data_IF_638059521532
#
_entry.id   IF_638059521532
#
_cell.length_a   1.000
_cell.length_b   1.000
_cell.length_c   1.000
_cell.angle_alpha   90.00
_cell.angle_beta   90.00
_cell.angle_gamma   90.00
#
_symmetry.space_group_name_H-M   'P 1'
#
loop_
_entity.id
_entity.type
_entity.pdbx_description
1 polymer ?
#
# COMPACT_ATOMS: atom_id res chain seq x y z
N UNK A 1 -10.49 10.75 -72.78
CA UNK A 1 -11.74 10.77 -73.02
C UNK A 1 -12.20 9.19 -72.59
N UNK A 2 -12.91 9.41 -71.87
CA UNK A 2 -14.31 8.52 -71.49
C UNK A 2 -14.46 8.47 -69.84
N UNK A 3 -15.82 9.16 -69.82
CA UNK A 3 -16.47 9.25 -68.19
C UNK A 3 -16.60 7.86 -67.87
N UNK A 4 -17.00 7.75 -67.22
CA UNK A 4 -17.47 5.97 -66.50
C UNK A 4 -17.95 6.54 -65.27
N UNK A 5 -19.50 6.86 -65.47
CA UNK A 5 -20.87 6.81 -65.09
C UNK A 5 -20.84 5.51 -62.97
N UNK A 6 -20.84 6.59 -61.93
CA UNK A 6 -20.90 5.96 -60.79
C UNK A 6 -22.47 5.80 -60.85
N UNK A 7 -23.16 4.66 -60.52
CA UNK A 7 -24.59 4.42 -60.03
C UNK A 7 -24.91 4.28 -58.64
N UNK A 8 -25.87 4.93 -58.20
CA UNK A 8 -26.19 5.21 -56.34
C UNK A 8 -26.81 3.96 -56.75
N UNK A 9 -26.52 2.74 -55.80
CA UNK A 9 -27.63 2.32 -55.03
C UNK A 9 -27.88 2.26 -53.49
N UNK A 10 -29.63 2.95 -53.95
CA UNK A 10 -30.17 3.25 -53.00
C UNK A 10 -30.70 1.88 -51.96
N UNK A 11 -30.44 1.49 -50.58
CA UNK A 11 -30.47 0.12 -50.00
C UNK A 11 -31.76 1.08 -48.95
N UNK A 12 -32.81 0.57 -49.37
CA UNK A 12 -34.24 0.64 -48.39
C UNK A 12 -33.86 -0.03 -47.44
N UNK A 13 -34.04 0.38 -46.09
CA UNK A 13 -33.79 -0.40 -44.79
C UNK A 13 -35.42 -0.34 -44.28
N UNK A 14 -36.16 -1.45 -44.31
CA UNK A 14 -37.58 -1.53 -43.96
C UNK A 14 -37.72 -1.96 -42.62
N UNK A 15 -37.98 -1.14 -41.45
CA UNK A 15 -38.12 -1.01 -40.27
C UNK A 15 -38.93 -1.91 -40.05
N UNK A 16 -39.36 -2.96 -39.22
CA UNK A 16 -40.50 -3.64 -38.78
C UNK A 16 -40.60 -3.21 -37.18
N UNK A 17 -41.56 -2.66 -36.84
CA UNK A 17 -42.02 -2.30 -35.51
C UNK A 17 -42.91 -3.27 -35.19
N UNK A 18 -42.25 -4.19 -34.08
CA UNK A 18 -42.65 -4.83 -33.26
C UNK A 18 -43.74 -4.37 -31.96
N UNK A 19 -44.92 -4.32 -31.80
CA UNK A 19 -45.46 -4.16 -30.47
C UNK A 19 -45.19 -4.84 -29.26
N UNK A 20 -44.32 -4.20 -28.19
CA UNK A 20 -44.35 -4.28 -26.74
C UNK A 20 -45.22 -4.82 -25.91
N UNK A 21 -46.09 -5.60 -26.05
CA UNK A 21 -47.34 -5.73 -24.82
C UNK A 21 -46.92 -5.35 -23.54
N UNK A 22 -46.77 -4.38 -23.01
CA UNK A 22 -46.52 -3.95 -21.64
C UNK A 22 -47.48 -4.94 -20.74
N UNK A 23 -47.46 -5.81 -19.71
CA UNK A 23 -48.10 -6.61 -19.13
C UNK A 23 -48.28 -5.73 -17.70
N UNK A 24 -48.96 -4.78 -17.53
CA UNK A 24 -48.95 -4.15 -15.99
C UNK A 24 -49.47 -5.49 -14.76
N UNK A 25 -48.46 -6.10 -14.12
CA UNK A 25 -48.56 -7.10 -13.37
C UNK A 25 -48.88 -6.23 -12.02
N UNK A 26 -49.89 -5.92 -11.65
CA UNK A 26 -50.41 -5.44 -10.27
C UNK A 26 -49.96 -6.53 -8.76
N UNK A 27 -48.88 -5.90 -8.63
CA UNK A 27 -48.02 -6.50 -7.03
C UNK A 27 -49.12 -6.14 -6.11
N UNK A 28 -50.02 -6.93 -5.54
CA UNK A 28 -50.22 -6.77 -4.17
C UNK A 28 -49.38 -6.83 -3.15
N UNK A 29 -49.05 -5.82 -2.26
CA UNK A 29 -48.50 -5.47 -1.34
C UNK A 29 -49.15 -6.50 -0.07
N UNK A 30 -48.62 -7.52 0.01
CA UNK A 30 -48.45 -8.10 1.20
C UNK A 30 -47.37 -7.77 2.78
N UNK A 31 -48.06 -6.83 3.50
CA UNK A 31 -47.64 -6.19 4.59
C UNK A 31 -46.45 -8.00 5.26
N UNK A 32 -45.20 -7.62 5.44
CA UNK A 32 -44.53 -8.58 5.77
C UNK A 32 -44.56 -7.77 7.61
N UNK A 33 -44.88 -9.27 8.73
CA UNK A 33 -44.89 -8.36 10.01
C UNK A 33 -43.35 -8.23 11.01
N UNK A 34 -43.30 -6.87 11.21
CA UNK A 34 -41.71 -6.63 11.54
C UNK A 34 -40.73 -8.14 11.83
N UNK A 35 -39.95 -8.22 10.80
CA UNK A 35 -38.67 -8.54 11.50
C UNK A 35 -37.81 -8.03 12.04
N UNK A 36 -37.57 -7.99 13.50
CA UNK A 36 -36.49 -8.21 14.87
C UNK A 36 -35.45 -7.55 13.45
N UNK A 37 -34.20 -6.46 13.24
CA UNK A 37 -33.32 -6.42 11.96
C UNK A 37 -32.22 -7.61 12.91
N UNK A 38 -31.99 -8.80 11.87
CA UNK A 38 -30.63 -9.51 12.27
C UNK A 38 -29.29 -8.77 11.77
N UNK A 39 -29.06 -7.89 12.77
CA UNK A 39 -27.66 -7.40 12.71
C UNK A 39 -26.72 -8.70 11.96
N UNK A 40 -26.13 -8.63 11.06
CA UNK A 40 -25.53 -9.35 10.12
C UNK A 40 -24.30 -8.83 10.94
N UNK A 41 -23.35 -9.63 11.89
CA UNK A 41 -21.84 -9.66 11.76
C UNK A 41 -21.43 -9.20 10.69
N UNK A 42 -20.52 -8.00 10.53
CA UNK A 42 -19.53 -7.78 9.35
C UNK A 42 -18.61 -8.99 9.17
N UNK A 43 -18.38 -9.50 7.90
CA UNK A 43 -17.51 -10.25 8.14
C UNK A 43 -16.33 -10.41 8.22
N UNK A 44 -15.61 -11.84 8.69
CA UNK A 44 -14.43 -11.34 9.45
C UNK A 44 -12.98 -10.69 9.18
N UNK A 45 -13.05 -10.32 7.66
CA UNK A 45 -12.36 -9.86 7.38
C UNK A 45 -12.12 -7.96 7.83
N UNK A 46 -13.29 -7.59 7.67
CA UNK A 46 -13.81 -6.46 8.09
C UNK A 46 -13.37 -5.98 9.64
N UNK A 47 -13.76 -7.55 10.59
CA UNK A 47 -13.44 -7.23 12.24
C UNK A 47 -11.90 -7.34 12.22
N UNK A 48 -11.12 -7.66 10.84
CA UNK A 48 -9.58 -8.07 11.20
C UNK A 48 -8.73 -6.20 10.96
N UNK A 49 -9.94 -5.91 9.62
CA UNK A 49 -9.08 -4.64 9.45
C UNK A 49 -9.45 -3.28 10.07
N UNK A 50 -9.94 -3.34 11.07
CA UNK A 50 -10.69 -2.55 12.64
C UNK A 50 -8.86 -2.34 13.38
N UNK A 51 -8.33 -3.39 12.77
CA UNK A 51 -6.79 -3.61 14.02
C UNK A 51 -5.65 -2.83 13.00
N UNK A 52 -6.12 -2.17 12.04
CA UNK A 52 -4.98 -1.48 11.06
C UNK A 52 -5.68 -0.35 10.66
N UNK A 53 -5.93 0.40 11.57
CA UNK A 53 -6.59 1.88 11.11
C UNK A 53 -5.52 3.11 11.37
N UNK A 54 -4.77 2.94 12.00
CA UNK A 54 -3.36 3.83 12.21
C UNK A 54 -2.16 3.24 12.60
N UNK A 55 -1.50 2.83 12.03
CA UNK A 55 0.00 2.17 11.91
C UNK A 55 1.13 2.96 11.45
N UNK A 56 1.92 2.42 11.85
CA UNK A 56 3.24 2.54 11.89
C UNK A 56 4.30 1.31 10.94
N UNK A 57 5.30 2.13 9.77
CA UNK A 57 6.27 1.23 9.48
C UNK A 57 7.00 1.11 10.08
N UNK A 58 7.80 -0.20 10.15
CA UNK A 58 9.64 -0.52 10.92
C UNK A 58 10.09 -0.86 9.86
N UNK A 59 10.54 0.06 9.27
CA UNK A 59 11.12 -0.35 7.70
C UNK A 59 12.84 -0.96 7.90
N UNK A 60 13.57 -0.49 8.78
CA UNK A 60 15.24 -0.30 8.63
C UNK A 60 15.63 -1.94 9.63
N UNK A 61 14.20 -2.16 10.15
CA UNK A 61 14.68 -3.64 11.55
C UNK A 61 15.06 -5.17 10.42
N UNK A 62 14.41 -4.88 9.39
CA UNK A 62 14.29 -6.40 8.92
C UNK A 62 14.76 -6.60 7.13
N UNK A 63 13.96 -5.71 6.73
CA UNK A 63 14.27 -4.71 5.41
C UNK A 63 15.62 -3.58 5.36
N UNK A 64 15.82 -3.02 4.27
CA UNK A 64 16.70 -1.40 3.95
C UNK A 64 17.37 -1.00 5.02
N UNK A 65 18.31 -2.37 5.36
CA UNK A 65 19.52 -2.31 5.93
C UNK A 65 21.00 -1.91 5.87
N UNK A 66 20.77 -0.18 5.93
CA UNK A 66 21.55 0.52 5.30
C UNK A 66 23.28 0.44 5.87
N UNK A 67 23.43 -0.61 6.93
CA UNK A 67 24.71 -0.53 7.83
C UNK A 67 25.35 -1.42 6.71
N UNK A 68 26.70 -0.90 6.44
CA UNK A 68 27.76 -2.16 5.70
C UNK A 68 27.71 -3.18 5.78
N UNK A 69 27.38 -3.73 7.24
CA UNK A 69 27.70 -5.34 7.71
C UNK A 69 26.14 -6.29 7.51
N UNK A 70 25.63 -4.86 6.74
CA UNK A 70 24.06 -5.88 6.65
C UNK A 70 23.44 -6.75 7.86
N UNK A 71 22.64 -7.75 7.56
CA UNK A 71 21.86 -8.46 8.09
C UNK A 71 22.27 -9.13 9.39
N UNK A 72 22.82 -8.59 10.54
CA UNK A 72 23.42 -9.24 11.17
C UNK A 72 22.72 -9.01 12.99
N UNK A 73 23.27 -10.63 13.46
CA UNK A 73 22.38 -10.33 14.66
C UNK A 73 22.23 -9.33 15.72
N UNK A 74 23.19 -8.53 15.49
CA UNK A 74 23.24 -7.33 16.27
C UNK A 74 22.29 -6.30 16.12
N UNK A 75 22.71 -6.30 14.74
CA UNK A 75 21.09 -5.37 14.47
C UNK A 75 19.82 -5.62 14.50
N UNK A 76 19.62 -7.16 14.71
CA UNK A 76 18.38 -7.19 14.68
C UNK A 76 17.82 -7.17 16.06
N UNK A 77 18.65 -7.03 17.06
CA UNK A 77 18.97 -7.23 18.31
C UNK A 77 18.62 -5.72 19.24
N UNK A 78 18.97 -4.71 18.19
CA UNK A 78 19.30 -3.46 18.52
C UNK A 78 18.69 -1.77 17.89
N UNK A 79 18.41 -2.66 16.47
CA UNK A 79 17.91 -1.51 15.67
C UNK A 79 16.89 -0.80 16.79
N UNK A 80 15.50 -2.02 16.74
CA UNK A 80 14.63 -1.37 17.41
C UNK A 80 14.35 -2.56 18.71
N UNK A 81 13.96 -1.39 19.91
CA UNK A 81 13.69 -2.25 21.14
C UNK A 81 12.19 -1.94 21.68
N UNK A 82 11.93 -2.47 22.70
CA UNK A 82 11.05 -2.32 23.47
C UNK A 82 10.78 -0.95 23.80
N UNK A 83 11.16 0.00 24.16
CA UNK A 83 11.06 0.78 24.52
C UNK A 83 10.87 1.90 23.11
N UNK A 84 11.18 1.39 21.91
CA UNK A 84 10.57 1.68 20.51
C UNK A 84 9.53 1.85 20.44
N UNK A 85 8.66 0.18 20.51
CA UNK A 85 7.44 -0.81 20.65
C UNK A 85 6.41 0.31 21.61
N UNK A 86 7.19 0.53 22.45
CA UNK A 86 6.04 0.95 24.14
C UNK A 86 5.92 2.71 23.64
N UNK A 87 6.94 3.00 22.74
CA UNK A 87 6.73 4.73 22.29
C UNK A 87 5.97 4.63 20.95
N UNK A 88 6.21 3.41 20.35
CA UNK A 88 5.20 2.97 19.16
C UNK A 88 3.44 3.59 19.38
N UNK A 89 3.64 2.29 21.01
CA UNK A 89 2.45 2.18 21.05
C UNK A 89 1.58 3.91 21.69
N UNK A 90 2.35 4.41 22.21
CA UNK A 90 2.04 5.68 23.38
C UNK A 90 1.77 6.68 22.48
N UNK A 91 2.54 7.05 21.65
CA UNK A 91 2.03 7.79 20.31
C UNK A 91 0.40 7.69 19.66
N UNK A 92 0.14 6.25 20.13
CA UNK A 92 -1.53 6.41 19.87
C UNK A 92 -1.68 5.07 18.19
N UNK A 93 -0.83 4.60 17.85
CA UNK A 93 -0.68 3.57 16.44
C UNK A 93 -0.89 2.08 17.31
N UNK A 94 -2.05 1.73 16.74
CA UNK A 94 -2.83 0.35 17.10
C UNK A 94 -1.89 -0.82 16.03
N UNK A 95 -0.94 -0.68 15.12
CA UNK A 95 -0.25 -1.69 14.24
C UNK A 95 1.12 -1.18 13.69
N UNK A 96 2.10 -2.28 13.69
CA UNK A 96 3.42 -2.19 12.76
C UNK A 96 3.28 -3.13 11.98
N UNK A 97 3.62 -2.26 10.78
CA UNK A 97 4.11 -2.60 9.40
C UNK A 97 5.71 -3.40 9.74
N UNK A 98 6.02 -4.37 9.41
CA UNK A 98 7.08 -5.12 10.00
C UNK A 98 7.53 -5.30 8.73
N UNK A 99 8.41 -4.76 8.34
CA UNK A 99 9.09 -4.61 6.32
C UNK A 99 10.20 -5.95 6.81
N UNK A 100 10.25 -7.04 5.95
CA UNK A 100 11.07 -8.50 6.07
C UNK A 100 11.62 -8.08 4.63
N UNK A 101 12.82 -8.28 4.12
CA UNK A 101 13.52 -8.98 3.34
C UNK A 101 14.10 -10.47 3.47
N UNK A 102 13.40 -10.90 2.44
CA UNK A 102 13.38 -12.15 2.60
C UNK A 102 14.45 -12.98 2.04
N UNK A 103 15.79 -12.15 1.69
CA UNK A 103 16.71 -12.57 1.12
C UNK A 103 17.91 -13.78 2.29
N UNK A 104 17.94 -12.76 3.44
CA UNK A 104 18.53 -13.55 4.68
C UNK A 104 18.05 -14.86 5.04
N UNK A 105 16.16 -15.30 4.68
CA UNK A 105 15.78 -16.62 4.95
C UNK A 105 15.81 -17.46 3.86
N UNK A 106 15.77 -17.09 2.63
CA UNK A 106 15.55 -17.85 1.48
C UNK A 106 16.58 -18.41 0.34
N UNK A 107 16.53 -19.80 0.42
CA UNK A 107 17.58 -20.20 0.35
C UNK A 107 16.85 -21.29 -0.90
N UNK A 108 17.01 -20.64 -2.33
CA UNK A 108 16.61 -21.53 -4.12
C UNK A 108 16.95 -22.75 -4.06
N UNK A 109 17.93 -23.42 -2.98
CA UNK A 109 17.80 -25.12 -3.21
C UNK A 109 16.81 -25.54 -2.20
N UNK A 110 16.41 -25.12 -1.48
CA UNK A 110 15.81 -25.71 0.11
C UNK A 110 14.89 -24.54 0.06
N UNK A 111 14.23 -24.28 -0.76
CA UNK A 111 13.15 -22.66 -0.51
C UNK A 111 12.53 -23.22 1.11
N UNK A 112 11.99 -24.15 1.06
CA UNK A 112 10.69 -24.41 2.17
C UNK A 112 11.47 -24.77 3.54
N UNK A 113 12.67 -24.64 3.81
CA UNK A 113 13.94 -24.57 4.86
C UNK A 113 14.42 -23.38 5.31
N UNK A 114 13.36 -22.46 5.85
CA UNK A 114 13.95 -21.08 6.13
C UNK A 114 14.86 -21.37 7.48
N UNK A 115 15.91 -20.96 7.77
CA UNK A 115 17.27 -20.97 8.99
C UNK A 115 16.23 -20.52 10.50
N UNK A 116 16.69 -21.66 11.04
CA UNK A 116 16.37 -21.23 12.28
C UNK A 116 16.38 -20.23 13.48
N UNK A 117 17.42 -19.65 12.95
CA UNK A 117 18.26 -18.37 13.66
C UNK A 117 17.45 -17.04 13.16
N UNK A 118 17.37 -16.72 12.19
CA UNK A 118 16.47 -15.60 10.83
C UNK A 118 14.90 -15.68 11.95
N UNK A 119 14.33 -16.91 12.14
CA UNK A 119 12.31 -16.77 12.67
C UNK A 119 13.33 -16.07 13.58
N UNK A 120 14.08 -16.93 14.42
CA UNK A 120 13.91 -16.45 15.88
C UNK A 120 14.61 -15.48 16.42
N UNK A 121 14.87 -14.22 15.46
CA UNK A 121 15.07 -12.69 15.50
C UNK A 121 13.64 -12.35 15.09
N UNK A 122 12.95 -12.87 13.88
CA UNK A 122 11.80 -12.15 13.65
C UNK A 122 10.45 -12.55 14.60
N UNK A 123 10.73 -14.15 14.95
CA UNK A 123 9.96 -14.14 16.34
C UNK A 123 9.56 -13.00 17.20
N UNK A 124 11.27 -13.01 18.07
CA UNK A 124 11.27 -11.80 19.29
C UNK A 124 10.92 -10.93 18.66
N UNK A 125 10.94 -10.43 17.00
CA UNK A 125 10.13 -8.92 16.75
C UNK A 125 8.44 -9.09 17.26
N UNK A 126 8.35 -10.19 16.02
CA UNK A 126 6.23 -9.85 16.42
C UNK A 126 5.88 -10.09 17.48
N UNK A 127 6.28 -11.15 18.79
CA UNK A 127 5.86 -11.37 19.97
C UNK A 127 6.19 -9.98 20.27
N UNK A 128 7.32 -9.04 20.41
CA UNK A 128 7.73 -7.50 21.11
C UNK A 128 6.27 -6.94 20.72
N UNK A 129 5.96 -6.84 19.50
CA UNK A 129 5.08 -5.69 18.95
C UNK A 129 3.49 -6.48 19.50
N UNK A 130 3.42 -7.23 19.64
CA UNK A 130 1.72 -8.10 20.29
C UNK A 130 1.95 -7.88 21.46
N UNK A 131 2.84 -8.14 22.57
CA UNK A 131 2.92 -8.07 24.03
C UNK A 131 2.49 -6.44 24.14
N UNK A 132 2.82 -5.55 23.22
CA UNK A 132 2.29 -4.00 23.41
C UNK A 132 1.52 -3.55 23.40
N UNK A 133 0.40 -4.81 22.96
CA UNK A 133 -1.02 -4.87 22.48
C UNK A 133 -1.51 -4.06 21.38
N UNK A 134 -0.49 -4.59 20.36
CA UNK A 134 -0.09 -4.18 18.87
C UNK A 134 -0.23 -5.03 17.64
N UNK A 135 -1.13 -4.83 16.63
CA UNK A 135 -1.36 -5.95 15.47
C UNK A 135 0.22 -5.74 14.87
N UNK A 136 0.44 -6.77 14.26
CA UNK A 136 1.78 -6.95 12.93
C UNK A 136 0.77 -7.01 12.02
N UNK A 137 2.20 -6.61 10.62
CA UNK A 137 1.78 -6.85 9.39
C UNK A 137 3.10 -7.56 9.11
N UNK A 138 3.27 -8.90 8.75
CA UNK A 138 4.52 -9.06 8.29
C UNK A 138 4.63 -9.04 6.65
N UNK A 139 5.28 -7.93 6.41
CA UNK A 139 5.25 -7.86 4.74
C UNK A 139 6.95 -8.05 4.29
N UNK A 140 6.92 -8.96 3.44
CA UNK A 140 8.09 -9.29 2.35
C UNK A 140 8.25 -8.06 1.25
N UNK A 141 9.14 -7.34 2.06
CA UNK A 141 9.65 -6.52 1.15
C UNK A 141 11.16 -6.70 1.32
N UNK A 142 11.66 -7.27 -0.14
CA UNK A 142 12.68 -7.79 -0.97
C UNK A 142 13.02 -6.45 -1.61
N UNK A 143 14.70 -6.69 -2.14
CA UNK A 143 15.08 -5.56 -3.01
C UNK A 143 14.19 -5.93 -4.70
N UNK A 144 14.71 -4.87 -4.93
CA UNK A 144 13.92 -5.11 -6.78
C UNK A 144 14.55 -5.87 -7.82
N UNK A 145 15.49 -6.56 -7.61
CA UNK A 145 16.07 -7.61 -8.20
C UNK A 145 15.69 -8.95 -8.16
N UNK A 146 14.72 -9.70 -6.58
CA UNK A 146 14.05 -10.53 -6.96
C UNK A 146 12.57 -10.10 -7.25
N UNK A 147 12.30 -8.92 -6.77
CA UNK A 147 11.04 -8.57 -7.72
C UNK A 147 11.06 -8.73 -9.02
N UNK A 148 11.95 -8.07 -9.78
CA UNK A 148 12.48 -8.30 -11.50
C UNK A 148 12.04 -9.49 -11.51
N UNK A 149 12.61 -10.72 -10.88
CA UNK A 149 12.70 -11.98 -11.16
C UNK A 149 11.58 -12.50 -11.11
N UNK A 150 10.70 -12.74 -10.01
CA UNK A 150 9.24 -12.65 -9.72
C UNK A 150 8.58 -12.97 -11.13
N UNK A 151 8.64 -11.33 -11.59
CA UNK A 151 7.88 -11.33 -12.93
C UNK A 151 8.67 -11.58 -14.21
N UNK A 152 9.64 -12.31 -14.54
CA UNK A 152 10.11 -13.15 -15.36
C UNK A 152 10.22 -14.40 -15.33
N UNK A 153 10.37 -15.01 -14.23
CA UNK A 153 10.63 -16.70 -14.28
C UNK A 153 9.73 -17.38 -13.46
N UNK A 154 8.82 -18.21 -14.25
CA UNK A 154 8.14 -19.11 -13.26
C UNK A 154 8.32 -20.17 -12.29
N UNK A 155 9.39 -20.34 -12.59
CA UNK A 155 10.21 -21.56 -11.43
C UNK A 155 10.13 -20.97 -10.73
N UNK A 156 10.91 -19.83 -10.38
CA UNK A 156 11.02 -18.73 -9.25
C UNK A 156 9.75 -18.18 -8.62
N UNK A 157 9.04 -18.32 -9.10
CA UNK A 157 7.97 -17.84 -8.30
C UNK A 157 7.15 -19.08 -7.56
N UNK A 158 7.70 -20.53 -8.16
CA UNK A 158 7.20 -21.59 -7.82
C UNK A 158 8.04 -21.92 -6.16
N UNK A 159 9.24 -21.49 -6.42
CA UNK A 159 10.12 -21.41 -5.20
C UNK A 159 9.87 -20.79 -4.13
N UNK A 160 9.15 -19.19 -4.96
CA UNK A 160 9.02 -18.59 -3.75
C UNK A 160 7.52 -18.80 -3.08
N UNK A 161 6.54 -19.63 -3.25
CA UNK A 161 5.59 -20.01 -3.06
C UNK A 161 6.01 -21.10 -2.13
N UNK A 162 6.84 -21.54 -2.13
CA UNK A 162 7.22 -22.86 -1.75
C UNK A 162 7.58 -22.21 0.23
N UNK A 163 8.36 -20.86 -0.27
CA UNK A 163 8.97 -20.31 0.89
C UNK A 163 7.84 -19.54 1.57
N UNK A 164 6.55 -18.80 0.86
CA UNK A 164 5.59 -18.53 1.64
C UNK A 164 4.96 -19.59 2.45
N UNK A 165 4.73 -20.45 1.78
CA UNK A 165 3.91 -21.76 2.23
C UNK A 165 4.72 -21.77 3.61
N UNK A 166 6.48 -22.13 4.00
CA UNK A 166 6.92 -22.43 5.03
C UNK A 166 6.48 -21.43 5.87
N UNK A 167 7.02 -20.12 5.69
CA UNK A 167 6.70 -18.76 6.67
C UNK A 167 5.46 -19.01 7.24
N UNK A 168 4.03 -18.92 6.60
CA UNK A 168 2.84 -19.20 6.66
C UNK A 168 2.45 -20.19 7.90
N UNK A 169 3.30 -21.33 7.55
CA UNK A 169 2.92 -22.31 8.42
C UNK A 169 3.68 -22.21 9.64
N UNK A 170 4.94 -21.42 10.02
CA UNK A 170 5.19 -21.13 10.74
C UNK A 170 4.63 -20.11 11.54
N UNK A 171 3.98 -19.41 11.29
CA UNK A 171 2.91 -18.16 11.47
C UNK A 171 1.81 -18.80 12.12
N UNK A 172 1.19 -19.92 11.68
CA UNK A 172 0.17 -20.73 11.47
C UNK A 172 -0.85 -21.13 12.69
N UNK A 173 0.21 -20.88 14.02
CA UNK A 173 -0.18 -21.05 15.42
C UNK A 173 -0.60 -19.52 16.36
N UNK A 174 0.12 -18.84 15.26
CA UNK A 174 0.32 -17.29 16.14
C UNK A 174 -1.11 -17.08 16.02
N UNK A 175 -1.40 -15.72 16.42
CA UNK A 175 -2.88 -14.98 16.93
C UNK A 175 -3.15 -14.59 15.89
N UNK A 176 -4.04 -15.08 15.10
CA UNK A 176 -4.52 -14.77 13.99
C UNK A 176 -5.56 -13.64 13.56
N UNK A 177 -6.02 -12.63 14.46
CA UNK A 177 -6.71 -12.18 14.82
C UNK A 177 -5.72 -10.15 15.12
N UNK A 178 -4.18 -10.95 15.37
CA UNK A 178 -3.23 -9.38 15.22
C UNK A 178 -2.34 -9.67 14.73
N UNK A 179 -2.03 -11.31 13.55
CA UNK A 179 -0.64 -11.47 12.71
C UNK A 179 -1.87 -11.27 11.49
N UNK A 180 -0.86 -10.72 10.29
CA UNK A 180 -1.87 -10.27 9.13
C UNK A 180 -0.30 -11.01 8.43
N UNK A 181 -0.38 -11.29 7.01
CA UNK A 181 0.52 -11.87 6.16
C UNK A 181 0.79 -10.67 4.56
N UNK A 182 1.30 -10.09 4.71
CA UNK A 182 1.35 -9.14 3.29
C UNK A 182 2.26 -9.74 2.11
N UNK A 183 1.73 -10.21 0.96
CA UNK A 183 2.58 -11.22 0.10
C UNK A 183 3.76 -10.41 -0.66
N UNK A 184 3.65 -9.45 -0.99
CA UNK A 184 4.77 -8.39 -1.14
C UNK A 184 4.54 -7.13 -1.43
N UNK A 185 5.83 -6.20 -0.83
CA UNK A 185 5.63 -4.83 -0.89
C UNK A 185 6.44 -4.47 -2.48
N UNK A 186 5.48 -3.78 -2.69
CA UNK A 186 5.52 -2.79 -4.06
C UNK A 186 5.73 -3.73 -5.27
N UNK A 187 5.20 -4.60 -5.98
CA UNK A 187 5.28 -5.55 -6.64
C UNK A 187 6.26 -4.64 -8.01
N UNK A 188 6.49 -4.64 -8.70
CA UNK A 188 7.31 -4.24 -9.99
C UNK A 188 7.27 -4.86 -11.11
N UNK A 189 6.02 -5.05 -11.26
CA UNK A 189 5.16 -5.40 -12.65
C UNK A 189 4.69 -4.35 -13.62
N UNK A 190 5.12 -4.39 -14.50
CA UNK A 190 4.71 -3.44 -16.27
C UNK A 190 3.20 -3.76 -15.89
N UNK A 191 3.33 -5.77 -15.87
CA UNK A 191 2.30 -6.50 -16.54
C UNK A 191 1.45 -6.51 -15.56
N UNK A 192 0.15 -6.02 -14.95
CA UNK A 192 -0.71 -6.60 -14.45
C UNK A 192 -1.29 -7.36 -14.20
N UNK A 193 -1.48 -8.42 -15.25
CA UNK A 193 -2.20 -9.53 -15.28
C UNK A 193 -0.74 -10.89 -15.40
N UNK A 194 0.41 -10.36 -15.41
CA UNK A 194 1.34 -11.02 -14.91
C UNK A 194 1.54 -11.25 -13.19
N UNK A 195 1.23 -9.71 -13.05
CA UNK A 195 1.30 -9.49 -11.23
C UNK A 195 -0.06 -10.84 -10.38
N UNK A 196 -1.22 -10.68 -11.20
CA UNK A 196 -2.65 -10.75 -10.42
C UNK A 196 -2.11 -12.50 -10.60
N UNK A 197 -2.09 -13.43 -11.63
CA UNK A 197 -0.88 -14.70 -11.99
C UNK A 197 -0.35 -15.36 -10.57
N UNK A 198 0.63 -14.19 -10.58
CA UNK A 198 1.87 -14.81 -9.58
C UNK A 198 1.18 -14.58 -8.25
N UNK A 199 0.63 -13.35 -7.99
CA UNK A 199 -0.20 -12.85 -6.70
C UNK A 199 -1.63 -13.67 -6.15
N UNK A 200 -1.93 -14.50 -7.26
CA UNK A 200 -3.31 -15.99 -7.00
C UNK A 200 -2.00 -17.28 -6.51
N UNK A 201 -0.65 -17.35 -7.05
CA UNK A 201 -0.20 -18.65 -6.42
C UNK A 201 0.38 -18.44 -4.92
N UNK A 202 0.94 -17.11 -5.01
CA UNK A 202 2.00 -16.93 -3.82
C UNK A 202 0.77 -16.72 -2.74
N UNK A 203 -0.79 -15.92 -2.67
CA UNK A 203 -1.87 -16.22 -2.26
C UNK A 203 -2.58 -17.43 -1.82
N UNK A 204 -2.12 -18.72 -2.35
CA UNK A 204 -2.89 -19.60 -2.38
C UNK A 204 -1.86 -20.76 -1.23
N UNK A 205 -0.25 -20.70 -1.33
CA UNK A 205 0.70 -21.08 -0.80
C UNK A 205 0.58 -20.17 0.55
N UNK A 206 0.42 -19.06 1.14
CA UNK A 206 0.14 -18.33 2.26
C UNK A 206 -1.20 -19.28 2.56
N UNK A 207 -2.06 -19.57 2.08
CA UNK A 207 -3.30 -20.11 2.70
C UNK A 207 -3.44 -21.74 3.09
N UNK A 208 -2.35 -22.27 2.50
CA UNK A 208 -1.88 -23.77 3.21
C UNK A 208 -1.50 -23.49 4.06
N UNK A 209 -0.32 -23.15 3.88
CA UNK A 209 -0.02 -22.70 5.24
C UNK A 209 0.03 -21.73 6.73
N UNK A 210 -1.04 -21.12 6.24
CA UNK A 210 -1.68 -20.63 7.33
C UNK A 210 -3.22 -20.15 6.92
N UNK A 211 -3.99 -21.28 7.04
CA UNK A 211 -5.54 -21.34 6.83
C UNK A 211 -6.47 -19.79 7.80
N UNK A 212 -6.42 -19.80 8.70
CA UNK A 212 -6.53 -18.52 9.36
C UNK A 212 -6.37 -17.50 9.59
N UNK A 213 -5.36 -17.06 8.69
CA UNK A 213 -4.49 -15.51 9.01
C UNK A 213 -5.70 -14.67 7.60
N UNK A 214 -5.35 -13.34 7.90
CA UNK A 214 -5.83 -12.58 6.81
C UNK A 214 -4.45 -12.10 6.08
N UNK A 215 -4.80 -12.42 4.96
CA UNK A 215 -3.34 -12.18 3.65
C UNK A 215 -3.84 -10.48 3.55
N UNK A 216 -2.72 -9.96 3.00
CA UNK A 216 -3.25 -8.61 2.46
C UNK A 216 -2.39 -8.57 0.97
N UNK A 217 -2.77 -8.07 0.46
CA UNK A 217 -2.48 -7.99 -1.50
C UNK A 217 -2.78 -6.88 -1.76
N UNK A 218 -1.97 -6.64 -2.57
CA UNK A 218 -1.67 -5.27 -3.70
C UNK A 218 -1.79 -5.11 -5.04
N UNK A 219 -2.13 -3.77 -5.52
CA UNK A 219 -2.07 -4.03 -7.09
C UNK A 219 -0.58 -4.22 -7.89
N UNK A 220 -0.49 -4.29 -9.01
CA UNK A 220 0.88 -3.99 -9.87
C UNK A 220 1.58 -2.88 -9.51
N UNK A 221 2.65 -2.49 -10.25
CA UNK A 221 3.64 -1.04 -9.99
C UNK A 221 3.81 -0.30 -9.42
N UNK A 222 4.58 -0.91 -7.62
CA UNK A 222 4.60 -0.55 -6.52
C UNK A 222 3.14 -0.19 -6.00
N UNK A 223 2.26 -0.73 -6.03
CA UNK A 223 1.39 -0.99 -5.87
C UNK A 223 0.21 0.45 -5.48
N UNK A 224 0.45 0.88 -6.81
CA UNK A 224 -0.05 2.15 -6.86
C UNK A 224 -1.43 2.09 -6.94
N UNK A 225 -2.60 3.18 -6.39
CA UNK A 225 -3.68 3.22 -6.43
C UNK A 225 -4.30 3.14 -7.57
N UNK A 226 -4.24 3.65 -8.68
CA UNK A 226 -4.61 3.81 -10.16
C UNK A 226 -4.49 2.25 -10.25
N UNK A 227 -3.47 1.46 -10.01
CA UNK A 227 -3.10 0.25 -10.36
C UNK A 227 -4.36 -0.70 -9.42
N UNK A 228 -4.43 -0.85 -8.09
CA UNK A 228 -6.02 -1.18 -7.75
C UNK A 228 -6.91 -1.23 -8.49
N UNK A 229 -7.19 -0.02 -9.16
CA UNK A 229 -8.83 -0.22 -9.54
C UNK A 229 -9.18 -0.75 -10.73
N UNK A 230 -8.14 -1.31 -11.03
CA UNK A 230 -8.36 -2.17 -12.25
C UNK A 230 -7.92 -3.46 -11.77
N UNK A 231 -7.52 -3.96 -10.74
CA UNK A 231 -7.42 -5.20 -10.25
C UNK A 231 -8.71 -6.12 -9.40
N UNK A 232 -9.20 -7.34 -9.96
CA UNK A 232 -10.30 -7.72 -9.60
C UNK A 232 -9.75 -8.61 -8.29
N UNK A 233 -11.17 -8.93 -7.28
CA UNK A 233 -10.38 -9.35 -5.84
C UNK A 233 -9.74 -10.83 -6.36
N UNK A 234 -8.89 -11.36 -5.30
CA UNK A 234 -8.63 -12.68 -5.45
C UNK A 234 -9.80 -14.20 -4.75
N UNK A 235 -9.85 -14.91 -5.61
CA UNK A 235 -11.11 -15.89 -4.87
C UNK A 235 -10.98 -16.53 -3.20
N UNK A 236 -10.61 -15.40 -2.19
CA UNK A 236 -10.87 -15.63 -0.98
C UNK A 236 -11.34 -14.39 -0.04
N UNK A 237 -12.01 -14.95 0.66
CA UNK A 237 -12.83 -13.82 1.89
C UNK A 237 -12.20 -13.14 2.41
N UNK A 238 -11.10 -13.70 3.17
CA UNK A 238 -10.29 -13.13 3.95
C UNK A 238 -8.92 -12.63 3.94
N UNK A 239 -8.86 -11.45 3.22
CA UNK A 239 -8.30 -10.49 2.27
C UNK A 239 -8.18 -9.27 2.41
N UNK A 240 -7.52 -8.69 3.05
CA UNK A 240 -7.61 -7.06 2.78
C UNK A 240 -6.61 -6.29 1.60
N UNK A 241 -7.04 -5.52 1.01
CA UNK A 241 -6.46 -5.04 -0.42
C UNK A 241 -5.19 -4.18 0.17
N UNK A 242 -4.39 -3.11 -0.28
CA UNK A 242 -3.50 -2.28 -0.05
C UNK A 242 -3.09 -1.86 -1.48
N UNK A 243 -3.19 -0.51 -0.76
CA UNK A 243 -2.16 0.96 -2.01
C UNK A 243 -1.08 1.29 -0.95
N UNK A 244 0.06 1.83 -2.14
CA UNK A 244 0.55 3.22 -1.27
C UNK A 244 0.29 4.21 -1.74
N UNK A 245 0.90 5.35 -1.09
CA UNK A 245 0.13 6.73 -1.68
C UNK A 245 1.39 7.78 -1.31
N UNK A 246 2.06 8.01 -2.75
CA UNK A 246 2.95 9.30 -2.94
C UNK A 246 2.60 10.14 -3.44
N UNK A 247 1.62 10.44 -3.95
CA UNK A 247 1.11 11.35 -5.01
C UNK A 247 1.37 13.23 -4.26
N UNK A 248 1.67 14.17 -4.71
CA UNK A 248 2.43 13.79 -5.94
C UNK A 248 4.18 12.88 -5.91
N UNK A 249 4.43 12.48 -6.04
CA UNK A 249 6.27 11.81 -5.83
C UNK A 249 6.98 13.04 -6.18
N UNK A 250 7.23 14.26 -7.09
CA UNK A 250 7.68 15.24 -6.88
C UNK A 250 7.89 16.33 -5.83
N UNK A 251 6.92 15.70 -4.69
CA UNK A 251 6.69 17.00 -3.94
C UNK A 251 7.47 15.90 -2.42
N UNK A 252 6.94 14.52 -2.75
CA UNK A 252 6.89 13.89 -1.35
C UNK A 252 8.60 13.34 -1.06
N UNK A 253 9.20 13.09 -2.96
CA UNK A 253 10.90 12.35 -2.63
C UNK A 253 10.95 14.02 -3.36
N UNK A 254 11.16 15.07 -3.13
CA UNK A 254 11.84 16.28 -3.64
C UNK A 254 13.87 15.97 -3.21
N UNK A 255 14.51 15.72 -3.35
CA UNK A 255 15.64 15.95 -2.89
C UNK A 255 16.35 14.26 -2.71
N UNK A 256 15.27 13.36 -3.19
CA UNK A 256 15.50 11.65 -3.30
C UNK A 256 16.77 11.37 -4.60
N UNK A 257 17.61 10.40 -3.61
CA UNK A 257 18.57 10.27 -4.86
C UNK A 257 18.41 8.59 -5.32
N UNK A 258 17.62 7.57 -5.22
CA UNK A 258 17.20 6.68 -5.16
C UNK A 258 15.73 6.88 -6.11
N UNK A 259 14.75 7.53 -6.59
CA UNK A 259 14.02 7.65 -7.46
C UNK A 259 14.82 8.57 -8.89
N UNK A 260 14.00 9.18 -9.69
CA UNK A 260 14.50 9.70 -10.79
C UNK A 260 15.59 10.83 -10.45
N UNK A 261 16.27 10.82 -11.41
CA UNK A 261 17.73 11.50 -11.33
C UNK A 261 17.43 13.26 -10.78
N UNK A 262 16.30 14.10 -12.28
CA UNK A 262 16.09 15.21 -11.76
C UNK A 262 15.52 15.51 -10.04
N UNK A 263 14.66 14.43 -9.41
CA UNK A 263 14.38 14.81 -8.44
C UNK A 263 15.62 15.38 -7.66
N UNK A 264 16.68 14.77 -7.48
CA UNK A 264 17.74 15.05 -6.58
C UNK A 264 17.97 16.21 -6.14
N UNK A 265 17.74 17.04 -7.20
CA UNK A 265 17.93 18.75 -7.27
C UNK A 265 16.72 19.90 -6.78
N UNK A 266 15.31 18.70 -6.69
CA UNK A 266 14.32 19.41 -5.94
C UNK A 266 14.34 19.79 -4.38
N UNK A 267 14.01 20.79 -4.13
CA UNK A 267 13.85 21.44 -2.69
C UNK A 267 13.13 22.42 -2.85
N UNK A 268 12.33 23.01 -1.60
CA UNK A 268 11.26 23.89 -1.42
C UNK A 268 10.14 23.79 -2.39
N UNK A 269 9.68 22.56 -2.83
CA UNK A 269 8.61 22.87 -3.54
C UNK A 269 8.08 22.49 -2.17
N UNK A 270 6.34 23.44 -3.01
CA UNK A 270 5.20 23.79 -1.54
C UNK A 270 4.22 23.23 -1.88
N UNK A 271 3.63 22.51 -0.72
CA UNK A 271 2.39 22.22 -0.79
C UNK A 271 1.02 23.02 0.17
N UNK A 272 0.03 23.22 -0.39
CA UNK A 272 -0.56 22.96 -1.47
C UNK A 272 0.14 23.52 -3.05
N UNK A 273 0.19 22.78 -4.33
CA UNK A 273 0.66 23.16 -4.79
C UNK A 273 0.28 24.36 -6.04
N UNK A 274 0.84 25.74 -6.49
CA UNK A 274 0.37 26.49 -7.21
C UNK A 274 1.64 27.13 -8.22
N UNK A 275 1.03 27.46 -9.18
CA UNK A 275 1.84 28.01 -10.94
C UNK A 275 2.86 28.86 -9.82
N UNK A 276 2.74 30.10 -9.26
CA UNK A 276 3.83 30.90 -8.30
C UNK A 276 4.81 30.42 -7.49
N UNK A 277 4.41 29.14 -7.10
CA UNK A 277 5.31 28.43 -6.17
C UNK A 277 5.76 27.81 -6.85
N UNK A 278 5.50 26.66 -7.74
CA UNK A 278 6.60 26.05 -8.88
C UNK A 278 7.61 26.95 -9.58
N UNK A 279 6.72 27.72 -10.43
CA UNK A 279 7.78 28.50 -11.00
C UNK A 279 8.65 29.14 -10.54
N UNK A 280 8.82 29.41 -9.22
CA UNK A 280 10.24 30.29 -8.39
C UNK A 280 11.12 28.89 -8.60
N UNK A 281 10.56 27.36 -8.31
CA UNK A 281 11.90 26.58 -8.08
C UNK A 281 11.93 26.34 -9.52
N UNK A 282 11.13 26.19 -10.70
CA UNK A 282 11.64 25.75 -11.96
C UNK A 282 12.43 26.60 -12.26
N UNK A 283 12.29 27.94 -12.20
CA UNK A 283 13.79 28.88 -12.36
C UNK A 283 14.73 28.46 -11.76
N UNK A 284 15.08 27.30 -11.17
CA UNK A 284 16.67 27.22 -10.08
C UNK A 284 16.84 25.69 -10.95
N UNK A 285 16.24 24.98 -11.97
CA UNK A 285 16.44 23.47 -12.29
C UNK A 285 17.23 23.56 -13.84
N UNK A 286 18.24 23.30 -13.89
CA UNK A 286 18.60 23.54 -14.62
C UNK A 286 18.48 22.30 -16.12
N UNK A 287 17.86 21.69 -15.90
CA UNK A 287 17.70 20.81 -17.40
C UNK A 287 15.99 21.20 -17.59
N UNK A 288 15.89 21.20 -18.16
CA UNK A 288 14.49 21.84 -19.38
C UNK A 288 13.40 21.03 -19.43
N UNK A 289 13.32 19.81 -19.10
CA UNK A 289 12.41 18.29 -19.18
C UNK A 289 11.95 18.20 -17.57
N UNK A 290 13.40 18.10 -16.78
CA UNK A 290 13.07 18.20 -15.51
C UNK A 290 11.93 19.91 -14.77
N UNK A 291 12.43 20.79 -15.84
CA UNK A 291 11.76 22.15 -15.50
C UNK A 291 10.43 22.01 -15.43
N UNK A 292 9.96 21.34 -16.82
CA UNK A 292 8.45 21.47 -16.89
C UNK A 292 7.59 20.65 -16.25
N UNK A 293 8.39 19.29 -15.57
CA UNK A 293 8.09 18.26 -14.52
C UNK A 293 7.35 19.37 -13.13
N UNK A 294 8.28 19.89 -12.83
CA UNK A 294 8.06 21.44 -11.68
C UNK A 294 6.98 22.42 -12.52
N UNK A 295 6.99 22.75 -12.81
CA UNK A 295 5.73 23.54 -13.78
C UNK A 295 4.63 22.92 -13.75
N UNK A 296 4.61 21.39 -14.13
CA UNK A 296 3.38 20.56 -14.30
C UNK A 296 2.60 20.75 -12.79
N UNK A 297 3.75 20.24 -12.02
CA UNK A 297 3.11 19.84 -10.15
C UNK A 297 2.04 21.67 -10.21
N UNK A 298 3.01 22.53 -10.25
CA UNK A 298 2.05 23.86 -9.94
C UNK A 298 0.83 24.06 -10.37
N UNK A 299 0.86 23.61 -12.13
CA UNK A 299 -0.12 23.79 -12.03
C UNK A 299 -1.44 22.83 -12.33
N UNK A 300 -1.06 21.09 -11.80
CA UNK A 300 -2.23 20.41 -11.03
C UNK A 300 -2.97 21.21 -9.73
N UNK A 301 -2.37 21.71 -9.29
CA UNK A 301 -3.07 22.43 -8.17
C UNK A 301 -3.87 21.44 -7.21
N UNK A 302 -2.08 20.63 -6.67
CA UNK A 302 -2.46 19.60 -5.37
C UNK A 302 -2.55 20.48 -4.39
N UNK A 303 -4.06 20.02 -3.67
CA UNK A 303 -3.87 19.92 -2.62
C UNK A 303 -5.12 19.10 -1.70
N UNK A 304 -5.81 18.82 -0.86
CA UNK A 304 -6.45 18.57 0.48
C UNK A 304 -7.80 18.07 -1.16
N UNK A 305 -8.73 18.75 -1.84
CA UNK A 305 -9.50 18.35 -2.32
C UNK A 305 -9.13 17.00 -3.40
N UNK A 306 -8.37 17.44 -3.76
CA UNK A 306 -7.51 16.50 -4.96
C UNK A 306 -7.08 14.90 -4.59
N UNK A 307 -6.55 15.14 -3.15
CA UNK A 307 -6.37 14.00 -2.27
C UNK A 307 -7.80 13.20 -2.00
N UNK A 308 -8.59 13.65 -2.05
CA UNK A 308 -9.85 13.71 -1.04
C UNK A 308 -10.48 12.78 -2.36
N UNK A 309 -10.79 13.42 -3.89
CA UNK A 309 -11.39 12.80 -4.99
C UNK A 309 -10.62 11.42 -5.23
N UNK A 310 -8.93 11.11 -5.09
CA UNK A 310 -8.77 10.27 -5.43
C UNK A 310 -8.61 9.02 -4.26
N UNK A 311 -8.47 9.24 -3.16
CA UNK A 311 -9.13 8.31 -1.92
C UNK A 311 -10.43 7.78 -2.26
N UNK A 312 -11.38 8.43 -2.42
CA UNK A 312 -12.94 8.35 -2.86
C UNK A 312 -13.04 7.50 -4.22
N UNK A 313 -11.74 7.36 -4.87
CA UNK A 313 -12.19 6.77 -5.90
C UNK A 313 -11.56 5.16 -5.81
N UNK A 314 -10.50 5.29 -4.70
CA UNK A 314 -9.66 4.21 -4.44
C UNK A 314 -10.79 3.07 -3.24
N UNK A 315 -11.84 4.21 -2.74
CA UNK A 315 -12.90 3.40 -1.58
C UNK A 315 -13.73 2.90 -2.01
N UNK A 316 -14.29 3.61 -3.12
CA UNK A 316 -15.43 3.39 -4.05
C UNK A 316 -15.31 2.14 -4.93
N UNK A 317 -13.75 1.84 -5.18
CA UNK A 317 -13.33 0.20 -5.65
C UNK A 317 -13.98 -1.21 -4.32
N UNK A 318 -13.19 -0.82 -3.80
CA UNK A 318 -13.08 -1.87 -2.12
C UNK A 318 -14.47 -1.91 -1.93
N UNK A 319 -15.79 -1.20 -1.60
CA UNK A 319 -17.05 -1.08 -1.20
C UNK A 319 -17.75 -1.83 -2.49
N UNK A 320 -17.38 -1.38 -3.57
CA UNK A 320 -18.22 -2.36 -5.04
C UNK A 320 -17.96 -3.56 -4.94
N UNK A 321 -16.54 -3.88 -4.57
CA UNK A 321 -16.06 -5.20 -4.26
C UNK A 321 -16.60 -6.20 -2.97
N UNK A 322 -16.74 -5.50 -1.83
CA UNK A 322 -16.96 -6.03 -0.78
C UNK A 322 -15.48 -6.05 -0.19
N UNK A 323 -14.63 -5.68 -0.20
CA UNK A 323 -13.14 -5.77 0.43
C UNK A 323 -12.87 -4.68 1.38
N UNK A 324 -12.55 -4.99 2.43
CA UNK A 324 -11.58 -3.75 3.41
C UNK A 324 -10.07 -3.57 2.44
N UNK A 325 -10.10 -2.18 2.69
CA UNK A 325 -8.47 -1.27 2.12
C UNK A 325 -8.01 -0.66 2.87
N UNK A 326 -6.75 -0.89 2.62
CA UNK A 326 -5.50 0.37 3.96
C UNK A 326 -4.29 0.63 2.52
N UNK A 327 -3.89 1.92 3.00
CA UNK A 327 -2.75 2.55 2.30
C UNK A 327 -1.75 2.04 3.55
N UNK A 328 -0.95 1.14 3.38
CA UNK A 328 0.20 0.65 4.00
C UNK A 328 1.47 1.33 3.77
N UNK A 329 1.59 2.21 3.36
CA UNK A 329 2.65 3.20 3.20
C UNK A 329 2.47 4.93 2.27
N UNK A 330 2.25 5.85 3.19
CA UNK A 330 2.66 7.18 2.82
C UNK A 330 3.12 7.82 3.84
N UNK A 331 3.63 8.91 2.79
CA UNK A 331 4.91 9.80 4.22
C UNK A 331 5.36 11.23 3.05
N UNK A 332 6.23 11.80 3.42
CA UNK A 332 6.99 12.82 2.72
C UNK A 332 8.96 12.93 3.23
N UNK A 333 9.71 12.47 2.49
CA UNK A 333 11.14 13.13 2.94
C UNK A 333 11.26 14.20 3.11
N UNK A 334 11.49 14.57 4.41
CA UNK A 334 11.70 15.29 5.42
C UNK A 334 13.05 16.18 5.08
N UNK A 335 14.27 16.05 4.71
CA UNK A 335 15.29 16.44 4.25
C UNK A 335 15.48 17.91 3.96
N UNK A 336 14.49 17.92 2.44
CA UNK A 336 14.38 19.01 1.65
C UNK A 336 13.04 19.54 1.43
N UNK A 337 12.20 18.94 2.38
CA UNK A 337 10.81 19.77 2.60
C UNK A 337 10.62 20.34 3.88
N UNK A 338 9.54 21.66 3.15
CA UNK A 338 9.67 22.83 4.66
C UNK A 338 8.43 21.68 5.38
N UNK A 339 8.63 21.71 6.77
CA UNK A 339 8.24 21.20 7.75
C UNK A 339 6.73 21.60 8.35
N UNK A 340 6.37 22.25 7.45
CA UNK A 340 5.15 23.27 7.33
C UNK A 340 3.71 22.13 6.08
N UNK A 341 4.64 22.45 5.19
CA UNK A 341 4.13 22.18 3.89
C UNK A 341 4.28 19.76 4.04
N UNK A 342 4.93 19.49 4.32
CA UNK A 342 5.42 18.25 5.41
C UNK A 342 3.86 17.97 6.24
N UNK A 343 3.58 18.69 7.38
CA UNK A 343 2.70 18.53 8.13
C UNK A 343 1.41 18.60 7.21
N UNK A 344 0.87 19.93 6.23
CA UNK A 344 -0.15 19.73 5.57
C UNK A 344 -0.06 18.66 4.69
N UNK A 345 0.67 17.76 3.90
CA UNK A 345 0.12 16.88 3.21
C UNK A 345 0.03 15.74 4.09
N UNK A 346 0.48 15.41 5.03
CA UNK A 346 0.23 14.38 5.84
C UNK A 346 -0.99 14.64 6.30
N UNK A 347 -1.87 15.77 7.40
CA UNK A 347 -2.83 16.07 7.63
C UNK A 347 -4.11 15.71 7.22
N UNK A 348 -3.39 15.97 5.06
CA UNK A 348 -4.69 16.09 4.77
C UNK A 348 -4.63 14.67 3.41
N UNK A 349 -3.96 13.92 3.41
CA UNK A 349 -3.79 12.15 3.12
C UNK A 349 -4.29 11.69 4.47
N UNK A 350 -3.97 11.81 5.40
CA UNK A 350 -4.60 11.10 6.85
C UNK A 350 -5.81 11.27 7.06
N UNK A 351 -6.66 12.99 7.04
CA UNK A 351 -7.69 13.26 6.73
C UNK A 351 -8.69 12.57 5.52
N UNK A 352 -7.92 12.56 4.48
CA UNK A 352 -8.86 12.00 3.53
C UNK A 352 -8.84 10.01 3.47
N UNK A 353 -8.05 9.62 4.10
CA UNK A 353 -8.12 7.65 4.33
C UNK A 353 -9.33 7.66 5.23
N UNK A 354 -9.12 8.46 6.81
CA UNK A 354 -10.07 8.60 7.40
C UNK A 354 -11.01 9.01 7.19
N UNK A 355 -11.82 9.90 6.47
CA UNK A 355 -13.16 10.14 6.13
C UNK A 355 -13.41 9.16 4.97
N UNK A 356 -12.96 7.90 4.05
CA UNK A 356 -13.69 7.22 3.10
C UNK A 356 -13.29 5.65 3.94
N UNK A 357 -12.87 5.94 4.90
CA UNK A 357 -13.12 4.68 5.91
C UNK A 357 -11.92 3.57 5.60
N UNK A 358 -10.59 4.33 4.92
CA UNK A 358 -9.00 3.64 4.66
C UNK A 358 -8.29 3.46 6.14
N UNK A 359 -8.10 2.38 6.39
CA UNK A 359 -7.03 2.44 7.15
C UNK A 359 -5.57 2.28 6.44
N UNK A 360 -4.57 2.96 7.33
CA UNK A 360 -3.14 3.15 7.32
C UNK A 360 -1.88 3.22 7.68
N UNK A 361 -0.91 2.88 7.20
CA UNK A 361 0.27 2.87 8.07
C UNK A 361 1.42 3.97 7.50
N UNK A 362 1.89 4.59 8.12
CA UNK A 362 3.06 6.17 7.26
C UNK A 362 4.30 5.38 7.41
N UNK A 363 4.85 5.61 6.72
CA UNK A 363 6.17 5.78 6.77
C UNK A 363 6.87 6.58 6.97
N UNK A 364 7.74 6.80 7.89
CA UNK A 364 8.19 5.35 8.73
C UNK A 364 8.45 6.14 10.02
N UNK A 365 8.74 4.52 10.97
CA UNK A 365 8.56 5.23 12.59
C UNK A 365 9.96 5.92 12.45
N UNK A 366 11.60 5.34 11.98
CA UNK A 366 12.57 6.57 12.01
C UNK A 366 13.27 6.76 10.78
N UNK A 367 14.16 7.53 10.45
CA UNK A 367 14.70 7.55 9.54
C UNK A 367 14.21 9.03 8.69
N UNK A 368 14.18 9.05 7.58
CA UNK A 368 14.03 10.67 6.77
C UNK A 368 12.97 10.48 6.52
N UNK A 369 11.83 9.62 6.50
CA UNK A 369 10.87 9.76 6.44
C UNK A 369 9.57 9.83 7.97
N UNK A 370 10.94 9.76 9.22
CA UNK A 370 10.18 9.03 10.64
C UNK A 370 9.61 10.18 11.40
N UNK A 371 8.82 9.74 12.26
CA UNK A 371 7.98 10.05 12.72
C UNK A 371 8.68 10.43 14.40
N UNK A 372 9.93 9.65 14.34
CA UNK A 372 10.76 10.09 15.61
C UNK A 372 12.24 10.10 14.33
N UNK A 373 13.13 10.76 15.64
CA UNK A 373 14.30 11.18 15.10
C UNK A 373 15.19 10.46 16.63
N UNK A 374 16.38 9.34 15.84
CA UNK A 374 17.32 8.58 16.90
C UNK A 374 17.89 9.43 17.20
N UNK A 375 18.16 10.09 18.33
CA UNK A 375 19.12 10.67 18.62
C UNK A 375 20.37 10.28 20.00
N UNK A 376 21.37 10.16 19.63
CA UNK A 376 22.00 9.41 21.04
C UNK A 376 21.84 8.01 21.68
N UNK A 377 21.41 7.25 20.52
CA UNK A 377 20.22 5.85 20.89
C UNK A 377 18.77 6.32 21.42
N UNK A 378 18.38 7.38 21.61
CA UNK A 378 17.32 7.52 21.93
C UNK A 378 16.27 8.14 21.00
N UNK A 379 14.79 7.55 20.84
CA UNK A 379 13.78 7.87 20.26
C UNK A 379 12.93 9.16 20.90
N UNK A 380 13.11 9.98 20.12
CA UNK A 380 12.08 11.45 20.20
C UNK A 380 11.31 11.72 18.94
N UNK A 381 9.67 11.97 19.63
CA UNK A 381 8.87 11.97 18.62
C UNK A 381 9.04 13.69 17.98
N UNK A 382 8.57 13.61 16.80
CA UNK A 382 8.54 14.72 15.63
C UNK A 382 6.67 15.39 16.14
N UNK A 383 6.67 16.01 16.81
CA UNK A 383 5.53 16.37 17.36
C UNK A 383 4.51 17.42 16.49
N UNK A 384 5.38 17.78 15.35
CA UNK A 384 4.46 19.03 14.23
C UNK A 384 3.80 17.21 13.34
N UNK A 385 4.76 16.32 13.16
CA UNK A 385 4.19 15.28 12.37
C UNK A 385 3.18 14.64 13.06
N UNK A 386 3.49 14.24 14.54
CA UNK A 386 2.33 13.41 15.21
C UNK A 386 0.92 14.31 15.29
N UNK A 387 0.92 15.59 15.18
CA UNK A 387 0.00 15.97 14.97
C UNK A 387 -1.01 16.48 13.89
N UNK A 388 -0.38 16.42 12.64
CA UNK A 388 -0.95 16.55 11.52
C UNK A 388 -1.27 14.88 11.36
N UNK A 389 -0.67 13.44 11.87
CA UNK A 389 -1.66 12.57 11.67
C UNK A 389 -2.43 12.49 12.55
N UNK A 390 -3.02 13.55 13.68
CA UNK A 390 -4.07 13.28 14.71
C UNK A 390 -3.59 12.86 15.88
N UNK A 391 -2.70 12.33 15.85
CA UNK A 391 -1.95 11.35 17.21
C UNK A 391 -1.28 12.43 18.36
N UNK A 392 -0.86 12.11 19.50
CA UNK A 392 -0.62 12.34 20.71
C UNK A 392 0.64 12.33 20.93
#
# INVERSE_FOLDING_TARGET
MRRGKMGRVALRVTLLLLPVLVVCGAWAQTGHPGGSGSVYAPPLVFKRAEKLKRGINASEWFAQVYDKRGYTPEHFQAWTTAEDIALIKSMGFDHVRLSVNPQPMFNLREPNKIPPEYLGYLDTAVKMILDHGLAVVIDLHPESDLKVRLAKDDEFVEEFADFWRALAQHYSTWDAERVFLEILNEPEFTDRYRWLGVQVKLAAAIREGAPAHTIIAAGARWSDDDELVFQEPLHDSNIIYNFHFYDPHIFTHQGATWVAYYWHWLHDLKYPSSPESAERVAALVPDEVDRLQVIRYGREHWAAARIESEMKQAAEWARRRGVPLVCNEFGVYRDYSDPHDQAAWLHDVRTAFEHNGIGWAMWDYSGSFGVVMKKDGKAVADEGVLKALGMK
#
